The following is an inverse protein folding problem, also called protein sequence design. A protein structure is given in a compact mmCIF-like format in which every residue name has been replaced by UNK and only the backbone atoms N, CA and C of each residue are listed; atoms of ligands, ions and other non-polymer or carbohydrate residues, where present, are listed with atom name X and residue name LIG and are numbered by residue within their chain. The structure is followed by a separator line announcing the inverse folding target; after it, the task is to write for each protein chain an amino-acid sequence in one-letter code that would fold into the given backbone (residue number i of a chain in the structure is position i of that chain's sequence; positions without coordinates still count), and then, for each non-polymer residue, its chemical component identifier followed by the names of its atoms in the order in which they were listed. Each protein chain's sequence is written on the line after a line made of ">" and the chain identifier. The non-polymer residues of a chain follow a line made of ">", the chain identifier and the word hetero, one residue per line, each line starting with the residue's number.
data_IF_617886530499
#
_entry.id   IF_617886530499
#
_cell.length_a   1.000
_cell.length_b   1.000
_cell.length_c   1.000
_cell.angle_alpha   90.00
_cell.angle_beta   90.00
_cell.angle_gamma   90.00
#
_symmetry.space_group_name_H-M   'P 1'
#
loop_
_entity.id
_entity.type
_entity.pdbx_description
1 polymer ?
#
# COMPACT_ATOMS: atom_id res chain seq x y z
N UNK A 1 -15.31 0.85 10.12
CA UNK A 1 -14.70 0.54 8.43
C UNK A 1 -12.87 0.64 8.87
N UNK A 2 -12.76 2.29 9.42
CA UNK A 2 -11.52 2.33 9.15
C UNK A 2 -10.13 2.19 10.22
N UNK A 3 -10.70 0.43 10.60
CA UNK A 3 -9.18 -0.58 11.04
C UNK A 3 -9.24 -1.64 10.14
N UNK A 4 -10.08 -2.02 9.02
CA UNK A 4 -9.46 -3.04 7.94
C UNK A 4 -8.11 -1.89 6.97
N UNK A 5 -8.82 -1.11 6.78
CA UNK A 5 -8.08 0.43 5.64
C UNK A 5 -6.89 0.42 6.39
N UNK A 6 -6.44 0.55 7.66
CA UNK A 6 -5.10 0.61 8.29
C UNK A 6 -4.58 -0.21 8.17
N UNK A 7 -4.30 -1.43 7.75
CA UNK A 7 -3.68 -2.82 7.75
C UNK A 7 -3.35 -2.58 6.34
N UNK A 8 -3.91 -1.81 5.16
CA UNK A 8 -3.76 -1.87 3.81
C UNK A 8 -3.11 -0.77 3.55
N UNK A 9 -2.15 -0.38 4.58
CA UNK A 9 -1.09 0.79 3.80
C UNK A 9 -1.83 2.76 3.61
N UNK A 10 -3.41 2.40 4.02
CA UNK A 10 -4.44 2.99 3.59
C UNK A 10 -3.96 4.35 4.07
N UNK A 11 -3.79 5.68 3.43
CA UNK A 11 -4.24 6.88 4.37
C UNK A 11 -5.49 7.91 4.16
N UNK A 12 -5.93 7.63 5.51
CA UNK A 12 -6.77 8.04 5.53
C UNK A 12 -7.43 10.01 5.71
N UNK A 13 -8.12 10.22 4.39
CA UNK A 13 -8.24 11.74 4.28
C UNK A 13 -9.60 12.12 4.77
N UNK A 14 -10.41 12.98 5.74
CA UNK A 14 -11.81 13.13 6.04
C UNK A 14 -11.66 14.53 5.73
N UNK A 15 -13.33 15.04 4.98
CA UNK A 15 -13.68 15.86 4.22
C UNK A 15 -14.82 16.65 5.66
N UNK A 16 -14.53 17.91 6.08
CA UNK A 16 -15.33 18.81 6.94
C UNK A 16 -15.87 19.96 6.03
N UNK A 17 -17.33 20.29 6.23
CA UNK A 17 -17.98 21.12 5.92
C UNK A 17 -19.26 21.55 7.10
N UNK A 18 -18.57 22.97 7.35
CA UNK A 18 -19.29 23.81 8.12
C UNK A 18 -19.39 23.13 9.28
N UNK A 19 -17.87 22.89 10.09
CA UNK A 19 -17.72 21.92 11.21
C UNK A 19 -18.16 20.54 11.18
N UNK A 20 -18.91 20.12 10.31
CA UNK A 20 -19.45 18.56 9.97
C UNK A 20 -18.44 17.79 8.74
N UNK A 21 -18.31 16.40 9.98
CA UNK A 21 -17.76 15.57 8.64
C UNK A 21 -19.00 15.09 7.44
N UNK A 22 -18.41 15.67 6.41
CA UNK A 22 -19.04 15.31 5.05
C UNK A 22 -19.05 13.90 4.43
N UNK A 23 -17.59 13.90 4.52
CA UNK A 23 -16.55 12.73 4.12
C UNK A 23 -15.27 12.25 4.35
N UNK A 24 -14.70 10.78 4.04
CA UNK A 24 -13.80 10.43 3.94
C UNK A 24 -13.47 9.99 3.18
N UNK A 25 -11.93 9.48 2.61
CA UNK A 25 -11.36 8.83 1.74
C UNK A 25 -10.11 8.25 1.98
N UNK A 26 -9.99 7.10 1.36
CA UNK A 26 -8.39 6.50 1.61
C UNK A 26 -7.50 6.55 0.17
N UNK A 27 -6.53 6.71 0.60
CA UNK A 27 -4.88 6.84 -0.59
C UNK A 27 -4.22 5.71 -0.22
N UNK A 28 -3.82 5.06 -0.95
CA UNK A 28 -2.68 3.85 -1.01
C UNK A 28 -2.01 4.19 -2.51
N UNK A 29 -0.53 3.84 -2.38
CA UNK A 29 0.05 3.76 -3.36
C UNK A 29 0.11 1.92 -4.07
N UNK A 30 0.43 1.85 -5.24
CA UNK A 30 -0.25 0.86 -6.02
C UNK A 30 0.83 0.83 -6.38
N UNK A 31 1.41 -0.75 -7.09
CA UNK A 31 2.55 -1.14 -7.80
C UNK A 31 2.39 -0.78 -9.42
N UNK A 32 3.86 -0.73 -9.69
CA UNK A 32 3.79 -0.24 -11.33
C UNK A 32 3.02 -1.72 -12.10
N UNK A 33 2.51 -1.82 -13.06
CA UNK A 33 2.10 -2.96 -13.65
C UNK A 33 3.18 -3.58 -14.23
N UNK A 34 3.00 -4.63 -13.66
CA UNK A 34 4.06 -6.01 -14.43
C UNK A 34 5.23 -5.92 -13.39
N UNK A 35 5.03 -5.31 -12.01
CA UNK A 35 6.39 -5.21 -11.06
C UNK A 35 6.54 -7.21 -10.06
N UNK A 36 5.34 -7.35 -10.23
CA UNK A 36 5.10 -8.81 -9.43
C UNK A 36 5.63 -10.12 -10.51
N UNK A 37 5.48 -9.65 -11.56
CA UNK A 37 5.60 -10.61 -12.88
C UNK A 37 6.91 -10.85 -12.59
N UNK A 38 8.23 -9.85 -12.96
CA UNK A 38 8.94 -9.40 -13.08
C UNK A 38 10.05 -9.69 -11.73
N UNK A 39 9.09 -9.50 -10.18
CA UNK A 39 9.87 -9.89 -9.57
C UNK A 39 9.88 -11.67 -9.30
N UNK A 40 8.85 -12.59 -9.50
CA UNK A 40 8.17 -13.70 -9.63
C UNK A 40 9.57 -13.85 -10.81
N UNK A 41 9.82 -13.55 -11.53
CA UNK A 41 10.66 -13.95 -12.67
C UNK A 41 11.95 -13.84 -12.31
N UNK A 42 12.37 -13.06 -11.53
CA UNK A 42 14.06 -12.95 -10.69
C UNK A 42 13.74 -13.95 -9.98
N UNK A 43 13.08 -14.41 -9.09
CA UNK A 43 13.15 -15.63 -8.14
C UNK A 43 13.10 -16.84 -8.59
N UNK A 44 12.38 -17.26 -9.88
CA UNK A 44 12.16 -18.10 -10.64
C UNK A 44 13.58 -18.76 -10.96
N UNK A 45 14.55 -17.41 -11.15
CA UNK A 45 15.97 -18.04 -12.23
C UNK A 45 16.97 -17.59 -10.96
N UNK A 46 16.47 -17.88 -9.40
CA UNK A 46 17.40 -18.69 -8.03
C UNK A 46 17.60 -16.52 -7.52
N UNK A 47 17.33 -15.84 -8.10
CA UNK A 47 17.99 -14.46 -7.84
C UNK A 47 17.36 -13.97 -6.68
N UNK A 48 17.67 -13.98 -5.43
CA UNK A 48 17.53 -12.97 -4.01
C UNK A 48 16.41 -12.00 -4.52
N UNK A 49 15.30 -11.91 -4.26
CA UNK A 49 14.98 -9.87 -3.77
C UNK A 49 14.55 -9.67 -2.54
N UNK A 50 15.06 -8.35 -2.10
CA UNK A 50 14.37 -7.53 -1.17
C UNK A 50 14.33 -6.28 -1.25
N UNK A 51 13.05 -6.20 -1.06
CA UNK A 51 12.19 -4.48 -0.65
C UNK A 51 13.30 -3.89 0.51
N UNK A 52 13.80 -2.81 -0.10
CA UNK A 52 14.02 -1.74 0.83
C UNK A 52 13.30 -0.26 0.88
N UNK A 53 12.96 -0.06 1.70
CA UNK A 53 12.15 1.01 1.84
C UNK A 53 12.19 1.90 2.55
N UNK A 54 11.86 3.18 3.13
CA UNK A 54 11.82 4.19 4.29
C UNK A 54 9.88 4.54 4.41
N UNK A 55 9.38 3.87 3.80
CA UNK A 55 7.74 3.89 3.96
C UNK A 55 7.34 3.02 5.23
N UNK A 56 6.32 3.72 6.18
CA UNK A 56 6.00 2.66 7.18
C UNK A 56 6.01 1.00 7.19
N UNK A 57 5.83 0.27 8.10
CA UNK A 57 5.87 -1.15 7.82
C UNK A 57 4.67 -1.63 6.95
N UNK A 58 3.56 -1.09 8.10
CA UNK A 58 2.23 -1.28 6.98
C UNK A 58 2.10 -1.06 5.70
N UNK A 59 2.42 -0.02 4.61
CA UNK A 59 3.00 0.40 3.44
C UNK A 59 3.95 -0.86 2.68
N UNK A 60 4.86 -1.06 3.41
CA UNK A 60 5.45 -1.88 2.72
C UNK A 60 5.28 -3.06 2.77
N UNK A 61 4.76 -3.78 4.28
CA UNK A 61 3.84 -5.10 4.37
C UNK A 61 2.56 -5.29 3.08
N UNK A 62 2.00 -3.98 2.77
CA UNK A 62 0.94 -4.35 1.85
C UNK A 62 1.08 -4.53 0.06
N UNK A 63 2.10 -3.81 0.17
CA UNK A 63 3.03 -3.59 -1.43
C UNK A 63 3.69 -5.03 -1.11
N UNK A 64 4.26 -5.70 -0.44
CA UNK A 64 5.22 -7.25 -0.33
C UNK A 64 3.98 -8.32 -1.13
N UNK A 65 2.49 -7.84 -0.26
CA UNK A 65 1.72 -8.84 -0.18
C UNK A 65 0.87 -8.63 -1.62
N UNK A 66 1.11 -7.54 -2.15
CA UNK A 66 0.08 -7.34 -3.48
C UNK A 66 0.91 -8.14 -4.44
#
# INVERSE_FOLDING_TARGET
>A
EGEDDRRRGVTMGYVMVDGKMAANFGVCDECRPGAKAVVQQLRSLGIKTAMLTGDSQVAAMHVQEE
#
